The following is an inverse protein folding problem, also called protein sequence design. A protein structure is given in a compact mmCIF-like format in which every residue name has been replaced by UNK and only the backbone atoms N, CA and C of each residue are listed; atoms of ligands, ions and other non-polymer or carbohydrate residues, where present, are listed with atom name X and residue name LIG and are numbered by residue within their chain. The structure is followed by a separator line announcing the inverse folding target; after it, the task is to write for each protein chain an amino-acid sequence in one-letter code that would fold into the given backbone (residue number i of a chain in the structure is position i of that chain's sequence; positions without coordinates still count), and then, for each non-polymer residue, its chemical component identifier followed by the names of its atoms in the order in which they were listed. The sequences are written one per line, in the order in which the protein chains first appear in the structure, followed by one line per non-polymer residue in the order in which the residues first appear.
data_IF_069226605044
#
_entry.id   IF_069226605044
#
_cell.length_a   1.000
_cell.length_b   1.000
_cell.length_c   1.000
_cell.angle_alpha   90.00
_cell.angle_beta   90.00
_cell.angle_gamma   90.00
#
_symmetry.space_group_name_H-M   'P 1'
#
loop_
_entity.id
_entity.type
_entity.pdbx_description
1 polymer ?
#
# COMPACT_ATOMS: atom_id res chain seq x y z
N UNK A 1 22.17 6.76 2.99
CA UNK A 1 22.75 7.34 1.96
C UNK A 1 24.11 6.63 1.71
N UNK A 2 24.79 5.80 2.72
CA UNK A 2 26.59 4.90 2.28
C UNK A 2 25.91 3.39 1.12
N UNK A 3 24.29 3.07 1.56
CA UNK A 3 24.18 1.57 0.35
C UNK A 3 23.81 2.46 -1.27
N UNK A 4 23.41 3.56 -1.06
CA UNK A 4 23.22 4.09 -2.26
C UNK A 4 24.03 4.17 -3.30
N UNK A 5 24.73 4.88 -2.64
CA UNK A 5 26.66 5.21 -3.11
C UNK A 5 26.98 3.91 -3.79
N UNK A 6 26.86 2.57 -2.97
CA UNK A 6 27.67 1.34 -3.76
C UNK A 6 26.75 0.77 -4.41
N UNK A 7 25.81 1.05 -4.67
CA UNK A 7 24.61 0.33 -5.54
C UNK A 7 25.17 1.10 -6.85
N UNK A 8 25.02 2.46 -7.08
CA UNK A 8 25.14 3.11 -8.10
C UNK A 8 26.27 3.09 -8.53
N UNK A 9 28.00 2.81 -8.14
CA UNK A 9 28.89 2.49 -8.94
C UNK A 9 28.93 1.29 -9.32
N UNK A 10 27.90 0.14 -8.84
CA UNK A 10 27.62 -1.73 -9.06
C UNK A 10 27.35 -1.12 -10.44
N UNK A 11 26.63 -0.31 -10.88
CA UNK A 11 25.48 -0.09 -12.07
C UNK A 11 26.24 0.66 -13.03
N UNK A 12 27.08 1.58 -12.62
CA UNK A 12 27.85 2.43 -13.66
C UNK A 12 28.62 1.50 -14.27
N UNK A 13 29.22 0.52 -13.45
CA UNK A 13 30.31 -0.77 -14.44
C UNK A 13 29.33 -1.89 -15.08
N UNK A 14 28.56 -1.99 -14.62
CA UNK A 14 27.10 -2.81 -15.31
C UNK A 14 26.90 -1.90 -16.99
N UNK A 15 26.87 -0.78 -16.63
CA UNK A 15 26.58 0.45 -18.16
C UNK A 15 27.95 0.12 -18.70
N UNK A 16 28.96 0.33 -18.29
CA UNK A 16 30.44 0.40 -19.29
C UNK A 16 30.54 -1.09 -19.47
N UNK A 17 30.16 -2.31 -19.04
CA UNK A 17 30.61 -3.61 -19.35
C UNK A 17 29.29 -3.85 -20.95
N UNK A 18 28.21 -3.29 -20.72
CA UNK A 18 27.32 -3.47 -21.63
C UNK A 18 27.95 -2.90 -23.19
N UNK A 19 28.31 -1.29 -22.70
CA UNK A 19 28.71 -0.45 -23.80
C UNK A 19 30.22 -1.36 -24.76
N UNK A 20 31.49 -2.10 -23.51
CA UNK A 20 32.23 -2.42 -23.97
C UNK A 20 32.05 -3.95 -25.00
N UNK A 21 30.58 -4.37 -24.82
CA UNK A 21 30.10 -5.50 -25.48
C UNK A 21 29.62 -5.32 -26.54
N UNK A 22 29.08 -3.94 -26.50
CA UNK A 22 28.35 -3.75 -28.08
C UNK A 22 29.32 -2.98 -29.06
N UNK A 23 30.39 -2.61 -28.45
CA UNK A 23 31.71 -2.07 -29.08
C UNK A 23 32.76 -3.36 -29.55
N UNK A 24 32.10 -4.24 -29.17
CA UNK A 24 33.61 -5.28 -29.25
C UNK A 24 32.47 -6.44 -30.43
N UNK A 25 31.38 -6.41 -30.55
CA UNK A 25 30.19 -6.96 -31.24
C UNK A 25 30.69 -6.15 -32.54
N UNK A 26 30.58 -4.94 -32.58
CA UNK A 26 30.61 -4.04 -34.00
C UNK A 26 32.13 -4.03 -34.42
N UNK A 27 33.08 -4.31 -33.97
CA UNK A 27 34.58 -4.70 -34.14
C UNK A 27 35.07 -5.80 -34.59
N UNK A 28 34.68 -6.98 -34.42
CA UNK A 28 34.40 -8.70 -34.76
C UNK A 28 33.43 -8.41 -36.02
N UNK A 29 32.39 -7.84 -35.75
CA UNK A 29 31.06 -8.02 -36.62
C UNK A 29 30.59 -9.46 -36.79
N UNK A 30 30.59 -10.00 -35.10
CA UNK A 30 30.04 -10.90 -34.98
C UNK A 30 28.56 -10.97 -34.13
N UNK A 31 27.95 -11.27 -35.18
CA UNK A 31 26.08 -11.35 -34.49
C UNK A 31 25.51 -11.96 -33.26
N UNK A 32 26.55 -13.36 -33.44
CA UNK A 32 26.01 -14.26 -31.74
C UNK A 32 26.39 -13.50 -30.87
N UNK A 33 26.47 -11.78 -30.43
CA UNK A 33 26.63 -11.58 -29.42
C UNK A 33 25.23 -10.84 -28.75
N UNK A 34 24.68 -10.51 -29.95
CA UNK A 34 23.34 -9.88 -29.70
C UNK A 34 22.55 -10.45 -28.62
N UNK A 35 21.93 -11.58 -28.59
CA UNK A 35 21.35 -12.02 -27.17
C UNK A 35 21.64 -12.21 -26.07
N UNK A 36 23.07 -12.36 -26.01
CA UNK A 36 23.79 -11.64 -24.64
C UNK A 36 23.80 -10.84 -24.38
N UNK A 37 23.63 -9.57 -25.04
CA UNK A 37 23.75 -7.86 -25.27
C UNK A 37 22.50 -7.73 -24.43
N UNK A 38 21.68 -8.36 -25.61
CA UNK A 38 20.19 -8.33 -24.86
C UNK A 38 19.11 -8.62 -23.72
N UNK A 39 20.14 -9.73 -23.11
CA UNK A 39 19.79 -10.65 -21.76
C UNK A 39 20.41 -9.09 -20.77
N UNK A 40 21.58 -9.02 -20.96
CA UNK A 40 22.87 -8.11 -19.99
C UNK A 40 21.21 -6.74 -20.15
N UNK A 41 21.21 -6.35 -20.96
CA UNK A 41 19.90 -4.87 -21.28
C UNK A 41 18.97 -5.25 -20.33
N UNK A 42 18.22 -6.13 -20.70
CA UNK A 42 17.01 -6.73 -19.46
C UNK A 42 16.92 -6.88 -18.36
N UNK A 43 18.44 -6.83 -18.23
CA UNK A 43 18.82 -7.17 -16.88
C UNK A 43 19.22 -6.06 -16.00
N UNK A 44 19.69 -5.12 -16.85
CA UNK A 44 19.94 -3.65 -16.24
C UNK A 44 18.62 -2.86 -16.27
N UNK A 45 18.04 -3.09 -17.22
CA UNK A 45 16.66 -2.42 -17.13
C UNK A 45 15.88 -2.52 -16.16
N UNK A 46 15.87 -3.60 -15.50
CA UNK A 46 14.55 -4.31 -14.77
C UNK A 46 15.61 -4.13 -12.95
N UNK A 47 16.46 -3.96 -13.12
CA UNK A 47 17.48 -3.58 -12.10
C UNK A 47 17.05 -2.14 -11.94
N UNK A 48 17.20 -0.97 -12.87
CA UNK A 48 16.71 0.50 -12.88
C UNK A 48 15.83 0.79 -12.42
N UNK A 49 15.02 0.45 -12.95
CA UNK A 49 13.55 0.20 -12.33
C UNK A 49 13.06 0.07 -10.87
N UNK A 50 13.48 -1.39 -10.44
CA UNK A 50 13.39 -1.66 -8.98
C UNK A 50 14.20 -0.64 -8.34
N UNK A 51 15.62 0.05 -8.93
CA UNK A 51 16.20 1.27 -8.00
C UNK A 51 15.53 2.96 -7.89
N UNK A 52 15.03 2.93 -9.22
CA UNK A 52 14.05 4.21 -9.12
C UNK A 52 12.71 4.19 -8.32
N UNK A 53 12.35 3.25 -7.92
CA UNK A 53 11.02 2.39 -7.17
C UNK A 53 11.82 3.03 -6.07
N UNK A 54 12.72 2.54 -5.42
CA UNK A 54 13.34 2.63 -4.00
C UNK A 54 13.60 4.27 -3.87
N UNK A 55 13.97 4.79 -4.72
CA UNK A 55 14.23 6.35 -4.80
C UNK A 55 13.05 7.08 -4.49
N UNK A 56 11.77 6.73 -5.18
CA UNK A 56 10.42 7.76 -4.82
C UNK A 56 9.85 7.19 -3.89
N UNK A 57 10.50 5.89 -3.06
CA UNK A 57 10.10 5.98 -1.86
C UNK A 57 11.00 6.34 -0.71
N UNK A 58 10.75 7.63 -0.69
CA UNK A 58 11.77 8.39 -0.01
C UNK A 58 11.16 9.50 1.06
N UNK A 59 10.29 9.52 1.22
CA UNK A 59 9.04 10.07 2.47
C UNK A 59 9.69 9.48 3.71
N UNK A 60 9.38 10.48 4.57
CA UNK A 60 9.76 10.37 6.29
C UNK A 60 9.39 9.03 7.14
N UNK A 61 7.61 9.17 6.70
CA UNK A 61 7.28 7.67 6.74
C UNK A 61 7.27 6.55 6.11
N UNK A 62 7.90 6.77 4.85
CA UNK A 62 7.53 5.58 3.65
C UNK A 62 8.33 4.42 4.44
N UNK A 63 9.79 4.35 5.11
CA UNK A 63 10.23 2.96 5.48
C UNK A 63 9.44 2.41 6.31
N UNK A 64 8.20 2.99 7.24
CA UNK A 64 7.90 1.97 8.30
C UNK A 64 6.75 1.14 7.83
N UNK A 65 6.33 0.49 8.69
CA UNK A 65 5.51 -1.03 9.14
C UNK A 65 4.10 -0.08 8.33
N UNK A 66 3.08 -0.75 7.93
CA UNK A 66 1.87 0.14 7.37
C UNK A 66 0.80 -0.81 8.05
N UNK A 67 -0.33 -0.07 8.46
CA UNK A 67 -1.22 -0.32 8.86
C UNK A 67 -2.22 -0.17 8.11
N UNK A 68 -2.96 -1.11 7.29
CA UNK A 68 -3.78 -1.18 6.41
C UNK A 68 -5.80 -1.54 7.33
N UNK A 69 -6.48 -0.39 6.84
CA UNK A 69 -7.80 -0.35 7.39
C UNK A 69 -8.68 -0.37 6.66
N UNK A 70 -9.62 -1.52 6.07
CA UNK A 70 -10.62 -1.61 5.17
C UNK A 70 -12.01 -1.76 6.16
N UNK A 71 -12.62 -1.01 5.34
CA UNK A 71 -14.08 -0.33 5.86
C UNK A 71 -14.98 -0.70 5.20
N UNK A 72 -16.14 -1.77 5.35
CA UNK A 72 -17.24 -1.35 4.09
C UNK A 72 -18.02 -0.42 4.30
N UNK A 73 -18.21 0.53 2.74
CA UNK A 73 -19.32 1.79 3.22
C UNK A 73 -20.74 1.17 2.12
N UNK A 74 -21.01 2.37 1.59
CA UNK A 74 -22.17 1.90 1.04
C UNK A 74 -22.54 0.98 -0.31
N UNK A 75 -23.53 -0.08 -0.35
CA UNK A 75 -23.66 -1.39 -0.46
C UNK A 75 -24.36 -2.50 0.19
N UNK A 76 -24.47 -2.39 0.91
CA UNK A 76 -24.87 -3.68 2.09
C UNK A 76 -24.07 -4.76 2.12
N UNK A 77 -24.52 -6.32 1.86
CA UNK A 77 -23.99 -7.50 1.73
C UNK A 77 -23.06 -7.46 0.45
N UNK A 78 -22.82 -5.91 -0.32
CA UNK A 78 -22.09 -6.40 -1.54
C UNK A 78 -20.95 -5.52 -1.10
N UNK A 79 -21.33 -4.62 -0.35
CA UNK A 79 -19.76 -4.04 -0.31
C UNK A 79 -19.02 -4.63 0.85
N UNK A 80 -19.59 -5.60 1.72
CA UNK A 80 -18.86 -7.02 2.63
C UNK A 80 -18.10 -7.53 1.88
N UNK A 81 -18.29 -8.16 0.76
CA UNK A 81 -18.18 -9.02 0.04
C UNK A 81 -16.77 -8.13 -0.98
N UNK A 82 -16.76 -6.72 -1.49
CA UNK A 82 -16.21 -6.52 -1.96
C UNK A 82 -14.44 -6.00 -1.08
N UNK A 83 -15.17 -5.42 0.11
CA UNK A 83 -14.20 -5.75 1.49
C UNK A 83 -13.32 -6.57 1.22
N UNK A 84 -13.91 -8.21 1.74
CA UNK A 84 -13.65 -9.66 1.93
C UNK A 84 -12.67 -9.35 0.67
N UNK A 85 -12.66 -9.37 -0.67
CA UNK A 85 -11.80 -9.31 -2.17
C UNK A 85 -10.57 -8.64 -2.15
N UNK A 86 -10.78 -6.84 -1.68
CA UNK A 86 -9.66 -6.45 -1.15
C UNK A 86 -8.66 -6.82 -0.14
N UNK A 87 -9.59 -7.31 0.79
CA UNK A 87 -8.26 -8.26 1.96
C UNK A 87 -7.65 -8.95 1.26
N UNK A 88 -7.71 -9.55 0.40
CA UNK A 88 -7.40 -10.86 -0.26
C UNK A 88 -6.45 -10.48 -1.22
N UNK A 89 -7.19 -9.44 -1.74
CA UNK A 89 -6.07 -8.96 -3.17
C UNK A 89 -4.29 -8.32 -2.23
N UNK A 90 -4.70 -7.60 -1.15
CA UNK A 90 -3.82 -7.13 -0.33
C UNK A 90 -2.90 -8.12 0.21
N UNK A 91 -3.49 -9.11 1.13
CA UNK A 91 -2.43 -10.53 1.53
C UNK A 91 -2.04 -11.03 0.38
N UNK A 92 -2.15 -11.58 -0.53
CA UNK A 92 -1.99 -11.81 -1.91
C UNK A 92 -0.62 -11.10 -2.26
N UNK A 93 -0.96 -9.61 -2.34
CA UNK A 93 0.32 -8.42 -2.63
C UNK A 93 1.26 -8.81 -1.79
N UNK A 94 0.84 -8.69 -0.39
CA UNK A 94 2.04 -8.69 0.54
C UNK A 94 2.71 -9.75 0.91
N UNK A 95 2.26 -11.30 0.35
CA UNK A 95 3.14 -12.72 0.41
C UNK A 95 3.95 -12.27 -0.75
N UNK A 96 3.58 -11.89 -2.15
CA UNK A 96 4.42 -11.64 -3.12
C UNK A 96 5.30 -10.70 -2.91
N UNK A 97 5.55 -9.76 -2.05
CA UNK A 97 6.54 -9.00 -1.89
C UNK A 97 7.62 -9.74 -0.48
N UNK A 98 7.09 -10.68 -0.32
CA UNK A 98 7.79 -11.14 1.22
C UNK A 98 7.57 -10.53 2.29
N UNK A 99 6.42 -9.86 2.42
CA UNK A 99 6.22 -9.24 3.39
C UNK A 99 4.97 -9.88 4.77
N UNK A 100 5.41 -9.71 5.58
CA UNK A 100 4.23 -10.45 6.98
C UNK A 100 3.55 -9.53 7.42
N UNK A 101 2.34 -10.00 7.11
CA UNK A 101 0.46 -9.53 7.11
C UNK A 101 0.31 -10.57 9.36
N UNK A 102 -0.13 -9.47 9.31
CA UNK A 102 -0.58 -9.88 11.24
C UNK A 102 -2.79 -9.21 11.25
N UNK A 103 -3.23 -9.81 11.33
CA UNK A 103 -4.49 -9.67 11.53
C UNK A 103 -4.76 -8.62 12.97
N UNK A 104 -4.88 -7.69 13.17
CA UNK A 104 -5.10 -7.00 14.13
C UNK A 104 -6.24 -6.69 14.99
N UNK A 105 -7.53 -6.71 13.92
CA UNK A 105 -8.87 -6.45 13.80
C UNK A 105 -9.60 -7.27 12.78
N UNK A 106 -10.73 -7.73 13.14
CA UNK A 106 -11.32 -8.77 11.93
C UNK A 106 -13.15 -8.56 12.64
N UNK A 107 -14.17 -7.89 11.30
CA UNK A 107 -15.57 -7.90 12.09
C UNK A 107 -16.23 -8.51 10.75
N UNK A 108 -16.44 -9.63 10.58
CA UNK A 108 -17.73 -10.36 9.59
C UNK A 108 -18.62 -9.38 9.25
N UNK A 109 -19.07 -9.46 8.16
CA UNK A 109 -20.44 -8.68 7.67
C UNK A 109 -21.49 -10.17 8.51
N UNK A 110 -22.50 -9.04 8.54
CA UNK A 110 -23.81 -10.06 9.08
C UNK A 110 -24.21 -10.90 8.21
N UNK A 111 -24.38 -10.68 6.74
CA UNK A 111 -25.41 -12.16 5.75
C UNK A 111 -23.53 -12.48 4.89
N UNK A 112 -22.86 -11.82 4.84
CA UNK A 112 -21.61 -12.45 3.63
C UNK A 112 -20.69 -11.11 3.92
N UNK A 113 -18.99 -11.95 3.52
CA UNK A 113 -17.92 -10.84 3.24
C UNK A 113 -17.46 -10.57 4.63
N UNK A 114 -16.98 -9.11 4.59
CA UNK A 114 -16.49 -8.31 6.26
C UNK A 114 -16.61 -7.14 6.18
N UNK A 115 -17.00 -6.64 7.22
CA UNK A 115 -17.65 -5.68 7.55
C UNK A 115 -16.45 -5.07 7.49
N UNK A 116 -15.65 -4.93 8.77
CA UNK A 116 -13.98 -3.93 8.73
C UNK A 116 -13.30 -4.94 8.63
N UNK A 117 -11.78 -4.60 8.64
CA UNK A 117 -10.89 -5.46 8.86
C UNK A 117 -9.22 -4.25 9.01
N UNK A 118 -8.48 -4.85 9.91
CA UNK A 118 -7.07 -4.24 10.12
C UNK A 118 -6.35 -5.50 10.19
N UNK A 119 -5.27 -4.64 9.37
CA UNK A 119 -3.82 -5.47 9.33
C UNK A 119 -2.78 -4.72 9.46
N UNK A 120 -1.86 -5.28 9.76
CA UNK A 120 -0.51 -5.07 9.82
C UNK A 120 0.49 -5.39 8.94
N UNK A 121 1.26 -4.82 7.52
CA UNK A 121 1.71 -4.99 7.18
C UNK A 121 3.35 -4.91 7.17
N UNK A 122 4.31 -5.65 7.75
CA UNK A 122 5.44 -5.21 7.97
C UNK A 122 6.92 -5.96 6.69
N UNK A 123 7.09 -5.04 6.40
CA UNK A 123 8.12 -5.30 5.76
C UNK A 123 9.23 -3.49 4.77
N UNK A 124 9.96 -3.93 4.59
CA UNK A 124 10.86 -2.34 3.72
C UNK A 124 10.17 -1.81 2.89
N UNK A 125 10.04 -0.99 3.32
CA UNK A 125 8.87 0.29 2.63
C UNK A 125 7.44 -0.42 2.31
N UNK A 126 6.74 -0.90 3.47
CA UNK A 126 5.57 -1.16 3.49
C UNK A 126 4.58 -0.24 3.20
N UNK A 127 4.47 1.09 4.16
CA UNK A 127 3.83 2.14 4.27
C UNK A 127 4.13 3.04 2.98
N UNK A 128 4.95 3.11 2.25
CA UNK A 128 5.67 3.86 0.93
C UNK A 128 4.82 3.11 0.18
N UNK A 129 4.51 2.31 -0.16
CA UNK A 129 4.18 1.70 -1.08
C UNK A 129 2.28 1.65 -1.16
N UNK A 130 1.90 1.26 -0.21
CA UNK A 130 0.23 1.16 0.52
C UNK A 130 -0.11 2.35 0.63
N UNK A 131 0.52 4.31 0.88
CA UNK A 131 -0.15 5.22 1.07
C UNK A 131 -0.76 5.70 0.40
N UNK A 132 -0.57 5.53 -1.19
CA UNK A 132 -1.34 5.74 -2.35
C UNK A 132 -2.68 5.03 -2.64
N UNK A 133 -3.03 3.75 -1.64
CA UNK A 133 -4.37 3.23 -1.75
C UNK A 133 -5.56 3.88 -0.92
N UNK A 134 -4.90 4.81 -0.15
CA UNK A 134 -5.54 5.46 0.91
C UNK A 134 -6.93 6.14 0.16
N UNK A 135 -8.29 6.09 -0.07
CA UNK A 135 -9.30 6.47 -0.29
C UNK A 135 -10.41 6.06 -0.33
N UNK A 136 -11.13 5.31 -1.66
CA UNK A 136 -11.97 5.11 -1.29
C UNK A 136 -12.53 4.08 -2.86
N UNK A 137 -12.67 2.86 -2.64
CA UNK A 137 -12.28 1.95 -3.29
C UNK A 137 -13.66 1.68 -4.15
N UNK A 138 -14.06 1.59 -5.36
CA UNK A 138 -15.13 1.36 -6.12
C UNK A 138 -15.48 0.21 -6.96
N UNK A 139 -16.48 -0.45 -6.81
CA UNK A 139 -16.58 -1.71 -7.64
C UNK A 139 -18.01 -1.95 -8.31
N UNK A 140 -18.12 -2.09 -9.36
CA UNK A 140 -19.51 -1.74 -10.22
C UNK A 140 -19.72 -3.57 -10.84
N UNK A 141 -20.53 -3.94 -10.51
CA UNK A 141 -20.40 -5.35 -11.50
C UNK A 141 -22.18 -5.87 -11.18
N UNK A 142 -22.42 -6.52 -11.97
CA UNK A 142 -23.77 -7.60 -11.52
C UNK A 142 -23.57 -7.87 -10.47
N UNK A 143 -24.41 -7.98 -9.11
CA UNK A 143 -24.49 -8.51 -7.89
C UNK A 143 -24.99 -9.94 -7.84
N UNK A 144 -24.01 -10.60 -7.37
CA UNK A 144 -24.08 -12.07 -7.01
C UNK A 144 -25.35 -12.45 -6.07
N UNK A 145 -25.61 -11.52 -5.07
CA UNK A 145 -26.55 -11.50 -4.38
C UNK A 145 -27.86 -10.74 -4.52
N UNK A 146 -28.22 -10.53 -5.89
CA UNK A 146 -29.20 -9.96 -6.56
C UNK A 146 -29.96 -11.03 -7.93
N UNK A 147 -30.99 -11.57 -7.33
CA UNK A 147 -31.64 -12.37 -8.45
C UNK A 147 -32.06 -11.81 -9.66
N UNK A 148 -32.24 -10.04 -9.89
CA UNK A 148 -32.93 -9.98 -10.69
C UNK A 148 -31.63 -9.37 -12.05
N UNK A 149 -30.35 -9.38 -11.41
CA UNK A 149 -28.97 -9.62 -12.15
C UNK A 149 -29.00 -8.59 -12.18
N UNK A 150 -29.11 -7.03 -11.88
CA UNK A 150 -29.35 -5.25 -11.75
C UNK A 150 -27.63 -5.29 -11.87
N UNK A 151 -27.04 -4.44 -11.72
CA UNK A 151 -25.85 -3.50 -11.80
C UNK A 151 -25.70 -2.87 -10.79
N UNK A 152 -24.77 -3.35 -9.61
CA UNK A 152 -24.64 -2.66 -8.53
C UNK A 152 -23.47 -2.09 -8.18
N UNK A 153 -23.22 -1.06 -7.70
CA UNK A 153 -22.16 0.04 -7.08
C UNK A 153 -21.83 0.02 -5.56
N UNK A 154 -20.44 -0.81 -4.99
CA UNK A 154 -19.96 -0.74 -3.67
C UNK A 154 -18.83 -0.24 -3.58
N UNK A 155 -18.81 0.75 -2.42
CA UNK A 155 -17.63 1.88 -1.74
C UNK A 155 -16.80 0.76 -1.07
N UNK A 156 -15.67 0.69 -0.48
CA UNK A 156 -14.91 0.45 0.54
C UNK A 156 -13.86 1.37 1.03
N UNK A 157 -14.03 1.93 1.92
CA UNK A 157 -12.36 2.74 2.57
C UNK A 157 -11.82 2.01 2.83
N UNK A 158 -10.49 2.59 2.23
CA UNK A 158 -9.37 1.98 2.41
C UNK A 158 -8.03 3.25 3.52
N UNK A 159 -8.24 2.93 4.55
CA UNK A 159 -7.17 3.91 5.28
C UNK A 159 -5.98 3.08 5.76
N UNK A 160 -5.06 3.57 5.08
CA UNK A 160 -3.57 3.39 5.27
C UNK A 160 -2.66 4.51 6.22
N UNK A 161 -2.20 3.91 7.21
CA UNK A 161 -1.50 4.46 8.56
C UNK A 161 0.43 3.70 8.32
N UNK A 162 1.28 4.96 8.98
CA UNK A 162 2.48 4.38 9.31
C UNK A 162 2.37 4.24 10.85
N UNK A 163 2.84 2.65 10.72
CA UNK A 163 3.30 1.94 12.49
C UNK A 163 4.48 2.99 12.99
N UNK A 164 3.90 4.06 13.61
CA UNK A 164 5.36 4.30 14.37
C UNK A 164 5.57 3.99 15.87
N UNK A 165 6.46 3.31 15.95
CA UNK A 165 6.83 3.14 16.79
C UNK A 165 7.40 3.57 18.21
N UNK A 166 7.83 4.51 17.60
CA UNK A 166 8.64 5.51 18.57
C UNK A 166 7.47 6.37 19.63
N UNK A 167 7.75 5.95 20.95
CA UNK A 167 7.14 6.91 21.80
C UNK A 167 7.18 8.54 22.11
N UNK A 168 6.64 8.94 21.12
CA UNK A 168 6.59 10.42 20.93
C UNK A 168 5.60 10.93 22.45
N UNK A 169 6.96 11.07 23.49
CA UNK A 169 7.03 12.21 24.92
C UNK A 169 6.49 13.56 24.24
N UNK A 170 4.79 13.93 24.30
CA UNK A 170 4.30 15.25 24.22
C UNK A 170 3.81 15.88 26.09
N UNK A 171 5.05 16.51 26.61
CA UNK A 171 4.65 17.60 27.27
C UNK A 171 3.03 18.35 27.28
N UNK A 172 2.22 17.71 27.63
CA UNK A 172 0.68 18.40 27.44
C UNK A 172 0.55 19.66 28.37
N UNK A 173 0.57 20.81 28.13
CA UNK A 173 0.76 21.91 29.37
C UNK A 173 -0.74 21.76 30.04
N UNK A 174 -1.32 22.13 31.49
CA UNK A 174 -2.48 21.57 31.81
C UNK A 174 -2.78 22.73 31.47
N UNK A 175 -2.79 23.92 31.72
CA UNK A 175 -2.94 25.23 31.43
C UNK A 175 -4.01 25.41 29.64
N UNK A 176 -3.25 24.25 28.90
CA UNK A 176 -3.82 24.29 27.47
C UNK A 176 -4.72 23.37 27.21
N UNK A 177 -5.21 22.57 28.66
CA UNK A 177 -6.31 21.73 28.39
C UNK A 177 -7.84 22.68 28.72
N UNK A 178 -8.91 23.01 28.27
CA UNK A 178 -10.15 22.93 28.20
C UNK A 178 -10.83 22.28 28.28
N UNK A 179 -11.17 21.95 29.75
CA UNK A 179 -12.72 21.05 29.96
C UNK A 179 -13.80 21.15 29.99
N UNK A 180 -14.50 20.92 28.82
CA UNK A 180 -15.89 21.51 29.08
C UNK A 180 -16.81 20.36 29.08
N UNK A 181 -17.66 20.19 30.46
CA UNK A 181 -18.40 19.33 30.95
C UNK A 181 -19.74 20.00 30.25
N UNK A 182 -20.48 18.75 29.47
CA UNK A 182 -21.90 18.65 29.11
C UNK A 182 -22.86 18.60 29.35
N UNK A 183 -23.62 18.37 30.68
CA UNK A 183 -24.12 17.55 31.60
C UNK A 183 -25.75 17.36 31.08
N UNK A 184 -25.64 16.47 29.50
CA UNK A 184 -26.90 16.45 28.44
C UNK A 184 -28.48 16.15 29.29
N UNK A 185 -27.96 15.89 30.80
CA UNK A 185 -29.68 15.71 31.24
C UNK A 185 -30.24 17.01 32.03
N UNK A 186 -29.36 18.16 32.48
CA UNK A 186 -29.59 19.08 32.94
C UNK A 186 -29.70 20.17 31.86
N UNK A 187 -29.84 20.11 30.47
CA UNK A 187 -30.31 20.99 29.43
C UNK A 187 -31.64 20.26 28.68
N UNK A 188 -32.40 21.64 28.84
CA UNK A 188 -33.89 21.40 28.71
C UNK A 188 -33.40 21.48 26.93
N UNK A 189 -34.31 20.06 26.21
CA UNK A 189 -34.26 20.33 24.96
C UNK A 189 -34.52 21.17 24.19
N UNK A 190 -33.62 21.70 22.86
CA UNK A 190 -34.92 22.76 22.36
C UNK A 190 -36.28 22.34 21.96
N UNK A 191 -36.58 21.03 22.04
CA UNK A 191 -37.57 20.40 21.56
C UNK A 191 -38.67 20.56 22.49
N UNK A 192 -38.47 20.75 24.01
CA UNK A 192 -39.24 20.95 25.42
C UNK A 192 -39.67 22.57 25.87
N UNK A 193 -39.09 23.51 24.53
CA UNK A 193 -39.58 24.86 24.94
C UNK A 193 -40.92 25.16 23.61
#
# INVERSE_FOLDING_TARGET
TRLVGSEMCIRDREYEDIQVMIQMGYEENDPSVIPDIQEMLDHFTETLEKMRMKLLLSGEYDAYDAILRLNAGAGGTESCDWCSMLYRMYCRWAEKKGFKVEVLDYLDGDEAGIKSVTIQISGDNAYGYLRSEHGVHRLVRISPFNAAGKRQTSFVSCDVMPDIKEDIDIEINPDDIRIDTCLLYTSPSPRDA
#
